data_IF_461381437883
#
_entry.id   IF_461381437883
#
_cell.length_a   1.000
_cell.length_b   1.000
_cell.length_c   1.000
_cell.angle_alpha   90.00
_cell.angle_beta   90.00
_cell.angle_gamma   90.00
#
_symmetry.space_group_name_H-M   'P 1'
#
loop_
_entity.id
_entity.type
_entity.pdbx_description
1 polymer ?
#
# COMPACT_ATOMS: atom_id res chain seq x y z
N UNK A 1 16.59 30.60 35.79
CA UNK A 1 15.54 29.99 35.67
C UNK A 1 15.22 29.10 34.47
N UNK A 2 16.48 27.75 34.24
CA UNK A 2 16.40 27.12 33.25
C UNK A 2 14.98 26.46 33.07
N UNK A 3 14.51 26.35 31.83
CA UNK A 3 13.08 25.87 31.93
C UNK A 3 13.57 24.39 31.73
N UNK A 4 13.05 23.25 32.39
CA UNK A 4 13.07 22.30 32.31
C UNK A 4 13.15 21.29 30.59
N UNK A 5 14.88 20.36 30.80
CA UNK A 5 15.03 20.35 29.61
C UNK A 5 13.77 19.50 28.58
N UNK A 6 12.88 18.28 29.84
CA UNK A 6 11.96 17.58 29.45
C UNK A 6 10.65 18.57 28.36
N UNK A 7 10.60 20.01 28.54
CA UNK A 7 9.58 20.73 28.16
C UNK A 7 9.82 21.23 27.22
N UNK A 8 11.21 21.28 26.77
CA UNK A 8 11.79 21.65 25.45
C UNK A 8 11.61 20.91 24.52
N UNK A 9 12.11 19.59 24.66
CA UNK A 9 11.76 18.18 23.82
C UNK A 9 10.68 17.85 24.04
N UNK A 10 9.69 17.98 24.54
CA UNK A 10 8.15 18.00 24.22
C UNK A 10 7.72 19.09 23.20
N UNK A 11 7.79 20.27 23.09
CA UNK A 11 7.69 21.07 22.37
C UNK A 11 8.39 20.85 20.84
N UNK A 12 9.52 20.53 20.78
CA UNK A 12 10.65 20.69 19.45
C UNK A 12 9.72 19.26 18.82
N UNK A 13 9.53 18.21 19.78
CA UNK A 13 8.72 16.76 19.38
C UNK A 13 7.04 17.06 18.26
N UNK A 14 6.28 18.33 18.99
CA UNK A 14 4.96 18.91 19.02
C UNK A 14 5.23 19.59 17.17
N UNK A 15 5.98 20.32 17.19
CA UNK A 15 6.12 21.21 16.17
C UNK A 15 7.16 19.90 15.01
N UNK A 16 7.77 19.47 15.38
CA UNK A 16 8.28 18.07 14.29
C UNK A 16 6.99 16.85 13.83
N UNK A 17 5.73 16.83 14.75
CA UNK A 17 4.90 16.36 14.44
C UNK A 17 4.19 17.25 13.60
N UNK A 18 3.82 18.24 13.81
CA UNK A 18 2.95 18.97 12.88
C UNK A 18 3.52 19.23 11.65
N UNK A 19 4.98 19.61 11.49
CA UNK A 19 5.36 19.59 10.14
C UNK A 19 4.97 18.29 8.96
N UNK A 20 5.70 17.10 10.05
CA UNK A 20 4.96 16.05 9.73
C UNK A 20 3.89 15.79 9.01
N UNK A 21 3.00 16.11 9.85
CA UNK A 21 1.67 16.07 9.45
C UNK A 21 1.12 16.93 8.33
N UNK A 22 1.66 18.11 8.04
CA UNK A 22 1.66 19.03 7.05
C UNK A 22 2.30 18.50 5.69
N UNK A 23 3.69 17.91 5.62
CA UNK A 23 4.57 17.90 4.67
C UNK A 23 4.35 16.47 4.14
N UNK A 24 4.05 15.52 4.75
CA UNK A 24 3.86 14.12 4.18
C UNK A 24 2.53 13.67 4.32
N UNK A 25 2.07 13.42 3.11
CA UNK A 25 0.68 13.27 2.32
C UNK A 25 0.11 12.00 3.49
N UNK A 26 -0.83 12.11 3.89
CA UNK A 26 -0.96 11.06 4.32
C UNK A 26 -1.49 9.83 3.83
N UNK A 27 -0.84 9.00 3.36
CA UNK A 27 -0.80 7.70 2.14
C UNK A 27 -1.78 6.48 2.84
N UNK A 28 -2.74 6.63 2.86
CA UNK A 28 -3.59 5.73 3.00
C UNK A 28 -4.61 5.88 3.33
N UNK A 29 -6.10 5.75 2.78
CA UNK A 29 -7.69 6.03 3.53
C UNK A 29 -7.73 5.17 4.10
N UNK A 30 -8.19 5.31 5.54
CA UNK A 30 -8.26 4.75 6.66
C UNK A 30 -9.38 3.42 6.30
N UNK A 31 -9.12 2.14 6.69
CA UNK A 31 -9.54 0.76 5.85
C UNK A 31 -11.38 0.89 5.89
N UNK A 32 -11.93 1.57 4.91
CA UNK A 32 -13.41 1.95 5.27
C UNK A 32 -13.90 0.47 5.53
N UNK A 33 -14.54 0.61 6.19
CA UNK A 33 -15.61 -0.50 6.69
C UNK A 33 -17.24 -0.16 6.16
N UNK A 34 -17.63 -0.47 5.53
CA UNK A 34 -19.23 -0.31 4.82
C UNK A 34 -20.14 -0.32 6.42
N UNK A 35 -20.13 -1.33 7.31
CA UNK A 35 -21.08 -2.03 7.87
C UNK A 35 -20.20 -1.14 9.74
N UNK A 36 -19.31 -0.30 9.43
CA UNK A 36 -18.86 0.39 11.02
C UNK A 36 -19.43 1.85 11.06
N UNK A 37 -20.69 2.25 12.17
CA UNK A 37 -21.44 2.83 12.66
C UNK A 37 -20.93 3.38 13.69
N UNK A 38 -21.48 4.61 14.40
CA UNK A 38 -21.18 5.20 15.22
C UNK A 38 -21.50 4.19 17.09
N UNK A 39 -22.61 3.82 17.16
CA UNK A 39 -22.76 2.62 17.66
C UNK A 39 -22.28 1.39 17.80
N UNK A 40 -21.58 0.87 16.64
CA UNK A 40 -20.53 0.23 16.72
C UNK A 40 -19.17 0.46 17.72
N UNK A 41 -18.67 1.92 17.42
CA UNK A 41 -17.65 2.59 17.56
C UNK A 41 -17.72 3.07 19.68
N UNK A 42 -19.33 3.43 19.89
CA UNK A 42 -19.17 3.45 21.10
C UNK A 42 -19.76 2.19 22.29
N UNK A 43 -20.10 1.38 21.08
CA UNK A 43 -20.21 -0.70 21.82
C UNK A 43 -18.41 -0.56 22.25
N UNK A 44 -17.39 -0.39 21.28
CA UNK A 44 -16.06 -1.05 21.32
C UNK A 44 -15.64 -0.41 22.23
N UNK A 45 -15.66 1.25 22.56
CA UNK A 45 -15.36 1.67 23.57
C UNK A 45 -15.40 1.26 24.74
N UNK A 46 -17.09 1.13 25.03
CA UNK A 46 -17.50 0.33 26.28
C UNK A 46 -16.88 -0.84 26.36
N UNK A 47 -16.89 -1.64 25.73
CA UNK A 47 -15.84 -3.17 25.78
C UNK A 47 -14.67 -2.90 26.13
N UNK A 48 -13.71 -2.04 25.73
CA UNK A 48 -12.66 -1.71 25.82
C UNK A 48 -12.42 -0.78 27.39
N UNK A 49 -12.99 -0.13 27.70
CA UNK A 49 -13.36 0.18 28.91
C UNK A 49 -13.63 -0.92 29.95
N UNK A 50 -14.59 -1.74 30.14
CA UNK A 50 -15.13 -2.90 30.91
C UNK A 50 -13.91 -3.68 30.73
N UNK A 51 -12.75 -3.77 29.75
CA UNK A 51 -11.94 -5.06 30.12
C UNK A 51 -10.90 -4.30 30.54
N UNK A 52 -10.37 -2.61 30.23
CA UNK A 52 -9.25 -2.35 31.36
C UNK A 52 -9.57 -2.42 32.68
N UNK A 53 -10.78 -2.37 33.29
CA UNK A 53 -11.34 -2.22 34.24
C UNK A 53 -11.22 -3.87 35.19
N UNK A 54 -11.48 -5.07 33.97
CA UNK A 54 -11.49 -6.04 34.69
C UNK A 54 -9.83 -6.56 34.53
N UNK A 55 -9.09 -6.13 34.15
CA UNK A 55 -7.94 -6.74 34.07
C UNK A 55 -6.58 -5.76 35.09
N UNK A 56 -7.32 -4.65 35.82
CA UNK A 56 -7.12 -3.95 36.97
C UNK A 56 -7.86 -4.84 38.36
N UNK A 57 -9.04 -5.04 38.22
CA UNK A 57 -9.21 -5.43 39.35
C UNK A 57 -9.46 -6.78 39.43
N UNK A 58 -9.39 -7.51 38.50
CA UNK A 58 -9.85 -9.54 38.69
C UNK A 58 -10.98 -9.89 39.10
N UNK A 59 -11.83 -9.28 39.34
CA UNK A 59 -12.78 -9.80 40.13
C UNK A 59 -13.72 -10.24 39.27
N UNK A 60 -14.26 -11.60 39.59
CA UNK A 60 -15.18 -12.48 38.85
C UNK A 60 -16.55 -11.35 38.06
N UNK A 61 -16.86 -10.67 39.01
CA UNK A 61 -18.28 -9.14 38.71
C UNK A 61 -17.46 -8.72 37.44
N UNK A 62 -16.11 -8.40 36.93
CA UNK A 62 -16.14 -7.44 35.98
C UNK A 62 -15.58 -8.23 34.89
N UNK A 63 -15.05 -9.22 35.05
CA UNK A 63 -14.91 -10.37 34.41
C UNK A 63 -16.34 -10.95 33.67
N UNK A 64 -17.60 -10.86 33.87
CA UNK A 64 -19.01 -11.25 33.79
C UNK A 64 -19.44 -9.97 32.93
N UNK A 65 -19.11 -9.10 33.33
CA UNK A 65 -19.67 -7.47 32.51
C UNK A 65 -18.58 -7.28 31.40
N UNK A 66 -17.93 -7.83 31.04
CA UNK A 66 -16.70 -7.95 29.91
C UNK A 66 -17.02 -8.68 29.28
N UNK A 67 -17.84 -9.88 29.48
CA UNK A 67 -17.80 -11.20 28.61
C UNK A 67 -19.17 -11.00 28.05
N UNK A 68 -19.68 -10.07 28.38
CA UNK A 68 -21.81 -9.31 28.30
C UNK A 68 -21.41 -8.47 26.92
N UNK A 69 -20.03 -7.55 27.41
CA UNK A 69 -20.17 -6.80 26.19
C UNK A 69 -19.61 -6.93 25.03
N UNK A 70 -18.77 -8.18 25.13
CA UNK A 70 -18.03 -8.67 23.98
C UNK A 70 -19.14 -9.19 23.13
N UNK A 71 -20.37 -10.03 24.19
CA UNK A 71 -21.03 -10.59 23.39
C UNK A 71 -22.02 -9.61 23.00
N UNK A 72 -22.66 -8.53 23.28
CA UNK A 72 -23.03 -7.62 22.96
C UNK A 72 -22.40 -6.90 21.69
N UNK A 73 -21.37 -6.72 21.56
CA UNK A 73 -20.55 -5.93 20.22
C UNK A 73 -20.65 -6.80 19.28
N UNK A 74 -20.27 -7.89 19.80
CA UNK A 74 -20.28 -9.36 18.33
C UNK A 74 -21.68 -9.43 17.76
N UNK A 75 -22.59 -9.41 18.78
CA UNK A 75 -24.17 -9.70 18.26
C UNK A 75 -24.26 -8.12 17.01
N UNK A 76 -24.15 -7.17 17.69
CA UNK A 76 -24.49 -5.75 16.72
C UNK A 76 -23.62 -5.71 15.67
N UNK A 77 -22.09 -6.41 15.79
CA UNK A 77 -21.42 -6.17 14.47
C UNK A 77 -21.95 -7.42 13.69
N UNK A 78 -22.58 -8.30 13.89
CA UNK A 78 -23.05 -9.31 13.11
C UNK A 78 -24.63 -8.39 12.48
N UNK A 79 -25.21 -8.21 13.13
CA UNK A 79 -26.49 -7.37 12.68
C UNK A 79 -26.29 -6.85 11.31
N UNK A 80 -25.29 -5.30 11.69
CA UNK A 80 -24.83 -4.70 11.05
C UNK A 80 -24.33 -5.16 10.10
N UNK A 81 -23.48 -5.95 9.87
CA UNK A 81 -22.99 -6.73 8.75
C UNK A 81 -24.20 -7.12 8.07
N UNK A 82 -25.34 -7.75 8.06
CA UNK A 82 -26.28 -8.58 7.58
C UNK A 82 -27.37 -7.02 7.01
N UNK A 83 -27.61 -6.06 7.72
CA UNK A 83 -28.29 -4.89 7.04
C UNK A 83 -27.20 -4.50 6.12
N UNK A 84 -25.79 -4.12 6.42
CA UNK A 84 -25.20 -3.69 4.93
C UNK A 84 -25.44 -4.61 3.95
N UNK A 85 -25.46 -5.70 4.09
CA UNK A 85 -25.46 -6.64 3.13
C UNK A 85 -26.67 -6.58 1.96
N UNK A 86 -28.13 -6.61 2.90
CA UNK A 86 -29.85 -6.26 3.11
C UNK A 86 -29.45 -5.15 1.79
N UNK A 87 -28.84 -3.98 2.24
CA UNK A 87 -29.29 -2.66 1.72
C UNK A 87 -28.73 -2.50 0.13
N UNK A 88 -27.55 -3.24 0.48
CA UNK A 88 -26.42 -3.80 -0.72
C UNK A 88 -27.31 -4.26 -1.80
N UNK A 89 -27.64 -5.83 -1.70
CA UNK A 89 -28.72 -6.28 -2.53
C UNK A 89 -29.65 -5.48 -2.91
N UNK A 90 -30.71 -4.97 -2.37
CA UNK A 90 -31.85 -4.02 -2.16
C UNK A 90 -31.26 -3.02 -3.58
N UNK A 91 -30.01 -2.34 -3.26
CA UNK A 91 -29.85 -1.02 -4.18
C UNK A 91 -28.71 -2.16 -5.58
N UNK A 92 -28.79 -3.05 -6.06
CA UNK A 92 -28.05 -3.87 -6.40
C UNK A 92 -28.97 -3.86 -8.08
N UNK A 93 -29.04 -2.33 -8.92
CA UNK A 93 -29.74 -2.86 -9.91
C UNK A 93 -29.18 -2.99 -11.12
N UNK A 94 -29.07 -3.95 -11.85
CA UNK A 94 -28.39 -4.66 -13.20
C UNK A 94 -28.42 -3.56 -13.65
N UNK A 95 -29.45 -2.44 -13.79
CA UNK A 95 -29.32 -1.47 -15.39
C UNK A 95 -28.02 -0.40 -14.85
N UNK A 96 -28.26 -0.08 -13.91
CA UNK A 96 -27.34 0.93 -13.77
C UNK A 96 -26.01 0.71 -13.12
N UNK A 97 -26.36 -0.31 -12.57
CA UNK A 97 -24.35 -1.09 -12.37
C UNK A 97 -24.28 -2.27 -12.83
N UNK A 98 -24.17 -2.89 -14.02
CA UNK A 98 -24.25 -3.89 -14.62
C UNK A 98 -23.03 -4.90 -14.50
N UNK A 99 -21.99 -4.32 -14.60
CA UNK A 99 -20.44 -4.17 -14.38
C UNK A 99 -20.47 -4.98 -12.79
N UNK A 100 -20.70 -4.21 -11.79
CA UNK A 100 -20.98 -4.06 -10.22
C UNK A 100 -21.66 -5.45 -10.13
N UNK A 101 -22.62 -5.83 -10.60
CA UNK A 101 -23.22 -6.61 -10.05
C UNK A 101 -22.93 -8.10 -10.86
N UNK A 102 -22.38 -8.06 -12.06
CA UNK A 102 -21.62 -9.32 -12.42
C UNK A 102 -20.88 -9.28 -12.05
N UNK A 103 -19.59 -8.53 -11.31
CA UNK A 103 -18.34 -9.43 -9.98
C UNK A 103 -19.12 -9.97 -9.41
N UNK A 104 -20.27 -8.88 -8.93
CA UNK A 104 -20.56 -10.09 -7.57
C UNK A 104 -20.94 -11.23 -7.53
N UNK A 105 -21.91 -11.66 -8.78
CA UNK A 105 -22.73 -13.07 -9.04
C UNK A 105 -21.46 -13.89 -9.39
N UNK A 106 -20.11 -13.44 -9.84
CA UNK A 106 -19.23 -14.35 -10.41
C UNK A 106 -18.32 -14.49 -8.89
N UNK A 107 -18.24 -13.75 -8.36
CA UNK A 107 -17.63 -14.31 -6.77
C UNK A 107 -18.37 -15.34 -5.90
N UNK A 108 -19.90 -14.84 -6.00
CA UNK A 108 -20.70 -15.67 -5.37
C UNK A 108 -20.56 -17.23 -5.93
N UNK A 109 -20.42 -17.67 -7.51
CA UNK A 109 -20.32 -18.59 -8.28
C UNK A 109 -19.49 -19.20 -8.03
N UNK A 110 -18.25 -18.41 -7.23
CA UNK A 110 -16.72 -18.62 -7.42
C UNK A 110 -16.38 -19.45 -8.81
N UNK A 111 -16.66 -18.11 -9.78
CA UNK A 111 -16.18 -17.71 -10.96
C UNK A 111 -15.06 -17.50 -11.04
N UNK A 112 -13.72 -17.74 -11.44
CA UNK A 112 -12.54 -16.79 -11.43
C UNK A 112 -12.98 -16.16 -12.86
N UNK A 113 -12.81 -14.62 -12.71
CA UNK A 113 -12.51 -13.85 -13.55
C UNK A 113 -11.20 -14.21 -14.66
N UNK A 114 -10.88 -14.74 -15.47
CA UNK A 114 -10.06 -15.08 -17.07
C UNK A 114 -9.44 -13.59 -17.02
N UNK A 115 -8.33 -13.02 -16.35
CA UNK A 115 -7.88 -11.64 -16.81
C UNK A 115 -7.71 -11.56 -17.90
N UNK A 116 -7.57 -12.47 -18.78
CA UNK A 116 -6.74 -12.41 -20.41
C UNK A 116 -7.56 -13.26 -21.23
N UNK A 117 -7.81 -12.48 -21.83
CA UNK A 117 -8.51 -13.19 -23.50
C UNK A 117 -8.06 -13.90 -24.17
N UNK A 118 -7.95 -15.51 -24.19
CA UNK A 118 -7.17 -16.16 -25.55
C UNK A 118 -7.09 -15.48 -26.80
N UNK A 119 -5.85 -15.26 -27.00
CA UNK A 119 -5.43 -15.04 -28.62
C UNK A 119 -5.12 -15.65 -29.44
N UNK A 120 -6.06 -15.75 -30.53
CA UNK A 120 -5.54 -16.81 -31.52
C UNK A 120 -4.95 -16.45 -32.45
N UNK A 121 -3.79 -16.60 -32.74
CA UNK A 121 -2.41 -16.85 -33.57
C UNK A 121 -2.69 -17.64 -34.32
N UNK A 122 -3.07 -17.47 -36.02
CA UNK A 122 -3.28 -19.25 -36.50
C UNK A 122 -3.99 -20.29 -36.31
N UNK A 123 -3.29 -21.24 -36.05
CA UNK A 123 -4.56 -22.54 -35.31
C UNK A 123 -4.20 -22.68 -33.87
N UNK A 124 -3.53 -21.88 -33.28
CA UNK A 124 -3.16 -21.68 -31.86
C UNK A 124 -3.64 -20.68 -31.29
N UNK A 125 -4.27 -21.39 -29.84
CA UNK A 125 -5.07 -20.61 -28.99
C UNK A 125 -4.07 -20.31 -27.86
N UNK A 126 -3.47 -18.99 -27.71
CA UNK A 126 -2.79 -19.20 -26.62
C UNK A 126 -3.43 -18.26 -25.29
N UNK A 127 -3.39 -18.96 -24.27
CA UNK A 127 -4.17 -18.70 -23.08
C UNK A 127 -3.15 -18.33 -21.99
N UNK A 128 -1.98 -18.62 -22.01
CA UNK A 128 -0.80 -18.24 -21.04
C UNK A 128 0.08 -16.32 -21.46
N UNK A 129 -0.06 -15.70 -20.33
CA UNK A 129 0.79 -14.38 -20.48
C UNK A 129 2.37 -14.21 -20.90
N UNK A 130 2.77 -15.90 -20.55
CA UNK A 130 4.16 -15.92 -21.21
C UNK A 130 4.06 -16.03 -22.67
N UNK A 131 3.11 -17.29 -23.19
CA UNK A 131 2.80 -17.32 -24.69
C UNK A 131 2.48 -16.31 -25.49
N UNK A 132 1.59 -15.81 -25.27
CA UNK A 132 1.18 -14.56 -25.67
C UNK A 132 2.23 -12.90 -25.92
N UNK A 133 3.21 -12.99 -24.44
CA UNK A 133 4.57 -12.42 -24.82
C UNK A 133 5.37 -13.06 -25.33
N UNK A 134 5.59 -14.05 -25.53
CA UNK A 134 6.90 -14.67 -26.21
C UNK A 134 6.35 -14.66 -28.03
N UNK A 135 4.99 -14.67 -28.22
CA UNK A 135 4.51 -14.59 -29.64
C UNK A 135 4.70 -12.90 -29.85
N UNK A 136 3.99 -12.49 -29.28
CA UNK A 136 4.84 -11.09 -29.44
C UNK A 136 6.03 -10.75 -29.62
N UNK A 137 6.77 -10.90 -28.75
CA UNK A 137 8.32 -10.82 -29.41
C UNK A 137 8.71 -11.25 -30.45
N UNK A 138 8.19 -12.64 -31.21
CA UNK A 138 8.52 -13.31 -32.38
C UNK A 138 8.00 -12.80 -33.46
N UNK A 139 6.99 -11.99 -33.41
CA UNK A 139 6.23 -11.03 -34.25
C UNK A 139 6.39 -9.76 -34.46
N UNK A 140 6.90 -9.13 -33.44
CA UNK A 140 8.08 -7.87 -33.30
C UNK A 140 9.67 -8.02 -34.23
N UNK A 141 9.94 -8.89 -33.63
CA UNK A 141 11.45 -9.31 -34.42
C UNK A 141 11.30 -9.37 -35.56
N UNK A 142 10.50 -10.17 -36.15
CA UNK A 142 10.02 -10.75 -37.85
C UNK A 142 9.76 -9.40 -38.75
N UNK A 143 9.29 -8.11 -37.83
CA UNK A 143 8.60 -7.18 -38.72
C UNK A 143 9.79 -6.23 -38.56
N UNK A 144 10.46 -6.14 -37.05
CA UNK A 144 11.65 -4.83 -36.97
C UNK A 144 12.41 -5.13 -37.99
N UNK A 145 12.77 -6.49 -38.13
CA UNK A 145 14.27 -7.21 -39.00
C UNK A 145 15.39 -6.77 -37.86
N UNK A 146 14.95 -7.04 -36.78
CA UNK A 146 15.77 -6.50 -35.87
C UNK A 146 16.81 -7.75 -35.49
N UNK A 147 17.77 -7.79 -35.76
CA UNK A 147 19.14 -9.03 -35.69
C UNK A 147 18.89 -9.06 -34.05
N UNK A 148 18.92 -9.71 -33.23
CA UNK A 148 18.90 -9.98 -32.01
C UNK A 148 20.27 -10.51 -31.88
N UNK A 149 21.35 -10.34 -31.98
CA UNK A 149 23.48 -10.69 -31.71
C UNK A 149 22.92 -11.10 -30.61
N UNK A 150 22.59 -11.59 -29.55
CA UNK A 150 23.24 -11.88 -28.01
C UNK A 150 23.80 -13.59 -28.49
N UNK A 151 24.96 -13.25 -28.83
CA UNK A 151 25.98 -14.17 -28.01
C UNK A 151 26.42 -14.40 -26.33
N UNK A 152 25.73 -14.67 -25.92
CA UNK A 152 25.48 -14.93 -24.45
C UNK A 152 26.92 -15.72 -24.24
N UNK A 153 27.92 -14.68 -24.62
CA UNK A 153 29.19 -15.57 -23.93
C UNK A 153 29.05 -16.15 -22.74
N UNK A 154 29.33 -17.35 -22.87
CA UNK A 154 29.72 -18.11 -21.14
C UNK A 154 30.18 -17.26 -19.96
N UNK A 155 31.03 -16.36 -20.11
CA UNK A 155 31.63 -15.17 -19.50
C UNK A 155 31.09 -14.21 -18.89
N UNK A 156 29.81 -13.92 -19.48
CA UNK A 156 28.87 -13.24 -18.59
C UNK A 156 28.65 -13.92 -17.52
N UNK A 157 28.15 -15.00 -17.67
CA UNK A 157 27.38 -15.81 -16.50
C UNK A 157 28.32 -15.34 -14.84
N UNK A 158 29.21 -15.69 -15.28
CA UNK A 158 30.81 -15.40 -14.12
C UNK A 158 30.90 -13.95 -13.86
N UNK A 159 30.65 -12.70 -13.97
CA UNK A 159 30.64 -11.65 -13.63
C UNK A 159 30.00 -11.55 -12.46
N UNK A 160 30.32 -10.37 -11.35
CA UNK A 160 29.21 -10.35 -10.37
C UNK A 160 29.00 -8.90 -10.96
N UNK A 161 27.76 -8.58 -10.48
CA UNK A 161 27.40 -7.12 -11.03
C UNK A 161 27.86 -6.14 -10.94
N UNK A 162 28.47 -5.62 -12.45
CA UNK A 162 29.41 -4.03 -12.48
C UNK A 162 28.43 -3.22 -11.58
N UNK A 163 29.00 -3.09 -10.41
CA UNK A 163 28.25 -1.82 -9.59
C UNK A 163 28.87 -0.77 -10.65
N UNK A 164 27.91 -0.09 -11.87
CA UNK A 164 27.72 1.07 -12.13
C UNK A 164 28.43 2.68 -10.73
N UNK A 165 28.90 2.07 -9.77
CA UNK A 165 29.21 3.53 -8.96
C UNK A 165 30.70 3.51 -8.43
N UNK A 166 31.32 3.21 -8.89
CA UNK A 166 32.38 3.37 -8.33
C UNK A 166 33.27 4.75 -8.29
N UNK A 167 32.93 5.90 -9.15
CA UNK A 167 33.65 6.70 -9.26
C UNK A 167 32.97 7.74 -8.89
N UNK A 168 31.57 7.38 -8.62
CA UNK A 168 30.84 8.92 -7.89
C UNK A 168 30.40 9.55 -6.43
N UNK A 169 31.64 8.12 -5.57
CA UNK A 169 31.12 8.22 -4.10
C UNK A 169 31.12 9.94 -3.59
N UNK A 170 32.59 10.50 -4.20
CA UNK A 170 32.48 12.56 -3.84
C UNK A 170 31.75 13.24 -3.65
N UNK A 171 30.65 13.41 -5.08
CA UNK A 171 30.21 14.07 -5.46
C UNK A 171 28.48 14.17 -4.48
N UNK A 172 28.48 12.64 -3.97
CA UNK A 172 27.18 12.67 -3.17
C UNK A 172 27.28 12.88 -1.58
N UNK A 173 28.32 12.54 -1.47
CA UNK A 173 28.90 12.82 0.23
C UNK A 173 29.52 14.21 0.62
N UNK A 174 29.70 15.51 -0.70
CA UNK A 174 29.60 16.77 -0.34
C UNK A 174 28.61 17.66 0.87
N UNK A 175 28.42 18.17 1.64
CA UNK A 175 27.80 19.04 2.49
C UNK A 175 27.07 19.72 1.03
N UNK A 176 25.75 19.96 0.50
CA UNK A 176 25.18 20.69 0.07
C UNK A 176 24.69 22.10 0.42
N UNK A 177 25.12 23.30 0.10
CA UNK A 177 25.08 24.35 -0.18
C UNK A 177 23.49 25.02 0.05
N UNK A 178 23.69 26.35 0.62
CA UNK A 178 21.88 27.09 1.04
C UNK A 178 21.51 26.73 -0.16
N UNK A 179 22.23 27.47 -1.07
CA UNK A 179 21.88 27.94 -2.68
C UNK A 179 21.17 26.92 -3.48
N UNK A 180 22.30 25.20 -3.41
CA UNK A 180 22.01 24.66 -3.94
C UNK A 180 20.34 23.63 -3.60
N UNK A 181 20.30 23.77 -1.98
CA UNK A 181 18.96 23.78 -1.44
C UNK A 181 17.69 24.54 -2.29
N UNK A 182 17.93 25.90 -1.84
CA UNK A 182 16.82 27.16 -2.84
C UNK A 182 16.80 26.93 -3.80
N UNK A 183 17.39 26.08 -5.09
CA UNK A 183 17.27 25.65 -6.14
C UNK A 183 16.59 24.91 -6.89
N UNK A 184 16.83 23.70 -5.66
CA UNK A 184 16.36 22.38 -6.02
C UNK A 184 14.50 22.75 -5.34
N UNK A 185 14.44 23.49 -3.77
CA UNK A 185 13.24 23.47 -3.62
C UNK A 185 12.33 24.33 -4.82
N UNK A 186 12.96 25.64 -5.52
CA UNK A 186 12.37 26.02 -6.72
C UNK A 186 12.08 25.17 -7.63
N UNK A 187 12.85 24.39 -7.86
CA UNK A 187 12.91 23.45 -9.28
C UNK A 187 11.76 22.50 -8.88
N UNK A 188 11.36 22.26 -7.57
CA UNK A 188 9.71 21.31 -7.31
C UNK A 188 8.90 22.29 -7.61
N UNK A 189 7.83 22.19 -8.81
CA UNK A 189 6.70 23.04 -9.09
C UNK A 189 5.98 22.39 -7.35
N UNK A 190 5.05 23.61 -6.67
CA UNK A 190 4.00 23.21 -6.02
C UNK A 190 3.09 22.92 -6.62
N UNK A 191 3.26 21.64 -6.74
CA UNK A 191 1.97 20.05 -6.98
C UNK A 191 0.95 20.53 -6.48
N UNK A 192 -0.54 21.61 -7.01
CA UNK A 192 -1.38 21.43 -6.62
C UNK A 192 -1.73 19.92 -6.84
N UNK A 193 -2.53 19.22 -5.64
CA UNK A 193 -2.85 18.03 -5.36
C UNK A 193 -3.75 17.43 -6.48
N UNK A 194 -3.43 17.23 -7.48
CA UNK A 194 -3.95 16.32 -8.53
C UNK A 194 -3.68 14.90 -8.52
N UNK A 195 -4.42 14.10 -8.60
CA UNK A 195 -4.33 12.84 -8.60
C UNK A 195 -3.52 12.20 -9.40
N UNK A 196 -2.67 10.74 -9.23
CA UNK A 196 -1.79 9.74 -9.47
C UNK A 196 -0.31 10.16 -9.85
N UNK A 197 0.64 9.89 -8.80
CA UNK A 197 1.72 8.89 -9.11
C UNK A 197 1.64 8.02 -7.93
N UNK A 198 1.50 6.57 -7.99
CA UNK A 198 2.13 5.95 -7.60
C UNK A 198 3.44 4.98 -8.19
N UNK A 199 4.44 4.49 -8.00
CA UNK A 199 5.20 3.67 -8.52
C UNK A 199 6.76 4.07 -8.44
N UNK A 200 7.37 5.25 -8.42
CA UNK A 200 8.88 5.97 -8.29
C UNK A 200 9.85 5.75 -6.88
N UNK A 201 9.01 5.71 -5.64
CA UNK A 201 9.58 6.25 -4.32
C UNK A 201 10.20 4.51 -3.88
N UNK A 202 9.39 3.21 -4.22
CA UNK A 202 9.98 1.72 -3.93
C UNK A 202 11.36 1.74 -4.07
N UNK A 203 11.84 2.13 -5.56
CA UNK A 203 12.99 1.83 -5.94
C UNK A 203 14.16 2.49 -5.03
N UNK A 204 14.04 3.55 -4.99
CA UNK A 204 15.07 4.40 -3.68
C UNK A 204 15.18 4.27 -2.12
N UNK A 205 14.17 3.67 -1.90
CA UNK A 205 14.42 3.24 -0.31
C UNK A 205 15.08 1.59 -0.08
N UNK A 206 14.95 0.99 -1.03
CA UNK A 206 15.17 -0.09 -1.05
C UNK A 206 16.72 -0.31 -1.61
N UNK A 207 17.52 0.57 -2.09
CA UNK A 207 18.99 0.46 -2.27
C UNK A 207 19.23 1.47 -1.04
N UNK A 208 18.85 2.89 -0.24
CA UNK A 208 19.20 3.17 0.81
C UNK A 208 19.15 2.15 1.58
N UNK A 209 18.40 1.42 1.82
CA UNK A 209 18.24 0.49 3.15
C UNK A 209 19.77 -0.71 2.97
N UNK A 210 20.19 -1.12 1.88
CA UNK A 210 20.79 -2.36 1.80
C UNK A 210 22.12 -1.73 1.34
N UNK A 211 22.30 -0.65 1.20
CA UNK A 211 23.86 0.52 1.38
C UNK A 211 23.89 0.48 2.91
N UNK A 212 22.98 0.53 3.87
CA UNK A 212 23.38 1.09 5.37
C UNK A 212 23.46 0.08 6.06
N UNK A 213 22.78 -1.40 5.53
CA UNK A 213 23.27 -2.56 6.09
C UNK A 213 25.12 -3.25 6.12
N UNK A 214 25.30 -2.73 5.07
CA UNK A 214 26.84 -3.08 4.77
C UNK A 214 27.72 -2.61 5.57
N UNK A 215 27.67 -1.52 6.39
CA UNK A 215 28.33 -0.44 7.04
C UNK A 215 28.29 -0.47 8.56
N UNK A 216 27.57 -1.99 8.96
CA UNK A 216 27.30 -2.30 10.17
C UNK A 216 27.97 -3.81 10.70
N UNK A 217 28.44 -4.22 10.26
CA UNK A 217 29.40 -5.52 10.16
C UNK A 217 30.72 -5.37 9.66
#
# INVERSE_FOLDING_TARGET
MTDNPDRAVDKLTEIILACAISCIPRGQRKKFSPFWNKELQTLKENRDKTQNRAESTGMMRDCIELRKQQACLRRAIRETKHQTYRGFVENLNFRRNALRAHHFLSRLNNQKEEKNEPIRIADKLLTSEREIAGAFNKHYTNVSNYQYHIKISKDLLGCPPVCLNQEMEDIFNSPFTHWELECGIKQFPQRKVRDRMVSCLNFLLISVSRQWKSYLN
#
